data_IF_813822441569
#
_entry.id   IF_813822441569
#
_cell.length_a   1.000
_cell.length_b   1.000
_cell.length_c   1.000
_cell.angle_alpha   90.00
_cell.angle_beta   90.00
_cell.angle_gamma   90.00
#
_symmetry.space_group_name_H-M   'P 1'
#
loop_
_entity.id
_entity.type
_entity.pdbx_description
1 polymer ?
#
# COMPACT_ATOMS: atom_id res chain seq x y z
N UNK A 1 6.07 5.88 19.95
CA UNK A 1 7.13 5.17 19.72
C UNK A 1 6.87 4.41 18.26
N UNK A 2 7.91 4.80 17.55
CA UNK A 2 7.77 4.20 16.28
C UNK A 2 8.07 2.37 16.19
N UNK A 3 7.51 1.99 15.24
CA UNK A 3 7.96 0.26 15.58
C UNK A 3 7.64 -0.55 13.27
N UNK A 4 8.80 -1.08 13.30
CA UNK A 4 9.17 -1.24 12.18
C UNK A 4 8.70 -2.52 12.24
N UNK A 5 8.07 -3.11 10.64
CA UNK A 5 8.01 -4.73 9.93
C UNK A 5 9.30 -4.72 9.13
N UNK A 6 9.90 -5.65 10.21
CA UNK A 6 11.42 -5.96 9.14
C UNK A 6 11.37 -7.27 8.82
N UNK A 7 11.94 -7.79 7.62
CA UNK A 7 12.65 -8.79 7.34
C UNK A 7 13.88 -9.23 7.73
N UNK A 8 14.02 -9.99 8.78
CA UNK A 8 15.07 -9.93 9.34
C UNK A 8 15.85 -10.92 8.83
N UNK A 9 15.65 -11.58 7.62
CA UNK A 9 16.67 -12.20 6.84
C UNK A 9 17.93 -11.36 5.81
N UNK A 10 16.79 -10.47 5.37
CA UNK A 10 17.33 -9.40 4.08
C UNK A 10 17.64 -8.05 4.93
N UNK A 11 17.30 -8.20 6.41
CA UNK A 11 17.41 -6.87 6.75
C UNK A 11 17.44 -5.29 6.07
N UNK A 12 15.98 -5.63 5.86
CA UNK A 12 15.27 -4.85 5.28
C UNK A 12 13.77 -4.14 6.03
N UNK A 13 13.47 -3.35 5.94
CA UNK A 13 12.32 -3.00 7.05
C UNK A 13 11.11 -2.45 5.60
N UNK A 14 10.12 -2.89 5.84
CA UNK A 14 8.96 -3.17 4.62
C UNK A 14 7.76 -1.98 4.93
N UNK A 15 7.55 -1.69 6.39
CA UNK A 15 6.60 -0.88 7.09
C UNK A 15 6.76 -0.26 8.42
N UNK A 16 6.67 1.06 8.32
CA UNK A 16 6.45 2.19 9.36
C UNK A 16 5.53 1.77 10.42
N UNK A 17 5.49 1.96 11.39
CA UNK A 17 4.54 1.76 12.27
C UNK A 17 3.75 2.82 13.86
N UNK A 18 2.85 3.04 13.83
CA UNK A 18 2.82 4.36 14.86
C UNK A 18 2.55 3.43 16.47
N UNK A 19 2.13 1.86 16.18
CA UNK A 19 1.81 1.31 17.32
C UNK A 19 1.96 -0.01 17.12
N UNK A 20 2.89 -1.04 18.47
CA UNK A 20 3.31 -2.57 18.17
C UNK A 20 2.25 -3.37 17.49
N UNK A 21 1.11 -3.34 18.25
CA UNK A 21 -0.27 -4.01 17.54
C UNK A 21 -0.62 -3.47 16.14
N UNK A 22 -0.69 -2.65 15.45
CA UNK A 22 -0.58 -2.24 14.19
C UNK A 22 0.94 -3.52 13.73
N UNK A 23 1.74 -2.79 13.78
CA UNK A 23 2.71 -3.46 13.16
C UNK A 23 2.86 -4.82 13.65
N UNK A 24 2.60 -5.73 14.51
CA UNK A 24 1.82 -7.06 14.69
C UNK A 24 1.07 -7.84 13.44
N UNK A 25 0.11 -6.67 12.99
CA UNK A 25 -0.77 -6.99 11.90
C UNK A 25 -0.15 -7.77 10.32
N UNK A 26 0.64 -6.80 10.13
CA UNK A 26 1.40 -6.77 9.30
C UNK A 26 2.44 -7.83 8.98
N UNK A 27 3.19 -7.66 10.26
CA UNK A 27 4.25 -8.96 10.37
C UNK A 27 3.50 -10.29 9.84
N UNK A 28 2.06 -10.45 10.67
CA UNK A 28 1.70 -11.59 10.76
C UNK A 28 1.57 -11.77 9.34
N UNK A 29 1.07 -10.70 8.50
CA UNK A 29 -0.16 -11.11 7.45
C UNK A 29 1.07 -11.03 6.41
N UNK A 30 2.11 -10.72 6.16
CA UNK A 30 3.64 -10.84 5.40
C UNK A 30 4.31 -12.64 5.57
N UNK A 31 4.38 -12.72 7.29
CA UNK A 31 4.78 -14.80 7.43
C UNK A 31 3.78 -15.11 6.30
N UNK A 32 2.42 -14.79 7.30
CA UNK A 32 1.46 -15.89 6.43
C UNK A 32 1.74 -16.33 5.01
N UNK A 33 1.85 -15.12 4.13
CA UNK A 33 1.88 -15.12 2.60
C UNK A 33 3.52 -15.80 2.62
N UNK A 34 4.25 -15.31 2.86
CA UNK A 34 5.79 -16.36 2.44
C UNK A 34 5.31 -17.74 3.25
N UNK A 35 4.40 -18.10 3.92
CA UNK A 35 5.16 -19.58 4.56
C UNK A 35 5.75 -19.17 5.75
N UNK A 36 6.62 -18.45 6.38
CA UNK A 36 7.36 -18.32 7.04
C UNK A 36 7.33 -17.44 8.32
N UNK A 37 8.55 -17.29 9.62
CA UNK A 37 8.52 -16.46 10.18
C UNK A 37 9.78 -15.47 10.28
N UNK A 38 9.77 -14.79 9.22
CA UNK A 38 11.56 -14.29 9.23
C UNK A 38 10.82 -12.54 9.74
N UNK A 39 9.72 -12.12 9.13
CA UNK A 39 8.88 -10.63 9.47
C UNK A 39 8.88 -10.71 10.65
N UNK A 40 9.76 -9.56 11.46
CA UNK A 40 9.59 -9.46 12.85
C UNK A 40 9.40 -7.84 12.98
N UNK A 41 8.41 -7.60 14.34
CA UNK A 41 8.42 -6.53 14.71
C UNK A 41 9.62 -5.70 15.73
N UNK A 42 10.43 -4.54 15.01
CA UNK A 42 11.30 -4.16 15.66
C UNK A 42 11.16 -2.76 16.18
N UNK A 43 12.22 -2.61 17.47
CA UNK A 43 12.71 -0.89 17.34
C UNK A 43 13.12 -0.43 16.48
N UNK A 44 14.17 -1.13 15.88
CA UNK A 44 15.10 -0.90 14.91
C UNK A 44 14.73 -0.61 13.13
N UNK A 45 15.00 0.45 12.99
CA UNK A 45 14.94 0.79 11.22
C UNK A 45 16.05 -0.24 10.71
N UNK A 46 16.24 -0.88 9.39
CA UNK A 46 16.72 -1.23 8.35
C UNK A 46 16.81 -0.65 7.13
N UNK A 47 17.24 -0.99 6.54
CA UNK A 47 17.06 -0.41 4.94
C UNK A 47 15.68 -0.51 4.23
N UNK A 48 14.98 0.61 4.00
CA UNK A 48 13.89 1.03 3.64
C UNK A 48 13.88 -0.29 2.43
N UNK A 49 12.73 -0.72 2.30
CA UNK A 49 11.98 -1.26 0.81
C UNK A 49 11.99 -0.41 -0.19
N UNK A 50 12.98 -0.60 -1.38
CA UNK A 50 12.57 0.11 -2.63
C UNK A 50 11.53 -0.06 -3.76
N UNK A 51 11.69 -0.87 -3.64
CA UNK A 51 10.55 -1.21 -4.81
C UNK A 51 9.26 -1.69 -4.39
N UNK A 52 8.19 -0.74 -4.76
CA UNK A 52 6.77 -1.27 -4.47
C UNK A 52 6.03 -2.56 -4.99
N UNK A 53 6.38 -2.92 -6.06
CA UNK A 53 6.35 -4.41 -6.23
C UNK A 53 6.59 -5.15 -5.62
N UNK A 54 8.01 -5.47 -5.05
CA UNK A 54 8.98 -6.22 -4.18
C UNK A 54 7.89 -5.97 -2.78
N UNK A 55 7.87 -4.70 -1.90
CA UNK A 55 6.81 -4.93 -1.32
C UNK A 55 5.43 -5.64 -1.07
N UNK A 56 4.80 -4.93 -2.33
CA UNK A 56 3.26 -6.04 -2.27
C UNK A 56 3.44 -7.58 -2.28
N UNK A 57 4.94 -8.13 -2.71
CA UNK A 57 5.44 -9.11 -3.21
C UNK A 57 4.61 -9.81 -1.38
N UNK A 58 5.43 -9.53 -0.37
CA UNK A 58 5.40 -9.93 0.81
C UNK A 58 4.05 -10.02 1.19
N UNK A 59 3.14 -9.24 0.51
CA UNK A 59 1.21 -9.62 0.81
C UNK A 59 0.84 -10.25 -0.31
N UNK A 60 1.45 -10.71 -0.98
CA UNK A 60 0.74 -11.76 -2.19
C UNK A 60 0.15 -10.61 -3.26
N UNK A 61 0.44 -9.90 -3.76
CA UNK A 61 0.35 -9.06 -4.42
C UNK A 61 0.68 -8.32 -5.13
N UNK A 62 1.01 -7.91 -6.51
CA UNK A 62 1.42 -6.77 -7.56
C UNK A 62 0.59 -5.79 -7.18
N UNK A 63 1.04 -4.31 -7.59
CA UNK A 63 0.08 -3.17 -7.85
C UNK A 63 -0.81 -3.25 -8.24
N UNK A 64 -0.58 -4.62 -9.41
CA UNK A 64 -2.13 -4.36 -10.84
C UNK A 64 -3.49 -5.05 -9.73
N UNK A 65 -2.54 -6.35 -9.10
CA UNK A 65 -3.86 -7.01 -8.58
C UNK A 65 -4.29 -5.98 -7.56
N UNK A 66 -3.83 -5.46 -7.00
CA UNK A 66 -3.84 -4.58 -5.42
C UNK A 66 -5.24 -3.66 -5.83
N UNK A 67 -4.46 -2.63 -6.79
CA UNK A 67 -4.79 -1.97 -7.14
C UNK A 67 -6.50 -2.46 -8.05
N UNK A 68 -6.41 -2.93 -8.69
CA UNK A 68 -7.71 -4.00 -9.43
C UNK A 68 -8.75 -4.40 -7.94
N UNK A 69 -8.47 -5.35 -7.09
CA UNK A 69 -9.32 -5.57 -6.49
C UNK A 69 -9.81 -4.23 -5.41
N UNK A 70 -8.76 -3.48 -4.99
CA UNK A 70 -9.72 -1.93 -4.55
C UNK A 70 -10.59 -1.13 -5.07
N UNK A 71 -10.29 -1.46 -6.58
CA UNK A 71 -11.44 -0.71 -7.46
C UNK A 71 -12.67 -1.28 -7.59
N UNK A 72 -12.57 -3.00 -7.05
CA UNK A 72 -13.76 -3.43 -7.33
C UNK A 72 -14.54 -3.27 -6.17
N UNK A 73 -14.19 -2.81 -5.24
CA UNK A 73 -15.00 -2.50 -3.99
C UNK A 73 -15.41 -1.51 -4.18
N UNK A 74 -15.50 -0.34 -5.07
CA UNK A 74 -16.11 0.62 -5.39
C UNK A 74 -17.22 0.75 -6.08
N UNK A 75 -18.52 1.83 -5.73
CA UNK A 75 -19.60 1.50 -6.66
C UNK A 75 -19.27 0.96 -8.26
N UNK A 76 -19.72 0.65 -9.12
CA UNK A 76 -19.75 0.60 -10.40
C UNK A 76 -19.24 1.97 -11.23
N UNK A 77 -20.05 2.97 -10.96
CA UNK A 77 -19.68 4.43 -11.38
C UNK A 77 -18.63 5.11 -11.13
N UNK A 78 -17.61 4.69 -9.92
CA UNK A 78 -16.74 5.03 -9.63
C UNK A 78 -15.11 4.07 -10.34
N UNK A 79 -15.59 2.82 -10.97
CA UNK A 79 -14.63 1.92 -11.67
C UNK A 79 -14.15 2.75 -12.99
N UNK A 80 -13.79 3.35 -12.77
CA UNK A 80 -13.21 4.49 -14.10
C UNK A 80 -12.14 3.29 -14.22
N UNK A 81 -11.45 3.35 -15.62
CA UNK A 81 -10.38 2.78 -15.90
C UNK A 81 -9.15 3.48 -15.92
N UNK A 82 -9.71 4.78 -16.60
CA UNK A 82 -8.33 5.92 -16.05
C UNK A 82 -8.25 6.07 -14.75
N UNK A 83 -9.11 6.16 -13.91
CA UNK A 83 -8.69 5.78 -12.21
C UNK A 83 -7.39 4.87 -11.34
N UNK A 84 -7.81 3.74 -12.27
CA UNK A 84 -7.35 2.73 -11.88
C UNK A 84 -5.50 2.95 -12.42
N UNK A 85 -5.70 3.60 -13.59
CA UNK A 85 -4.50 3.77 -14.41
C UNK A 85 -3.69 4.98 -13.73
N UNK A 86 -4.12 5.66 -13.74
CA UNK A 86 -3.87 6.89 -12.49
C UNK A 86 -3.14 6.12 -11.39
N UNK A 87 -3.87 5.61 -10.33
CA UNK A 87 -3.13 4.93 -9.05
C UNK A 87 -1.96 3.64 -8.86
N UNK A 88 -2.21 3.19 -10.51
CA UNK A 88 -0.77 2.62 -10.74
C UNK A 88 0.44 3.12 -11.11
N UNK A 89 0.03 4.21 -11.94
CA UNK A 89 1.17 5.20 -12.32
C UNK A 89 1.99 5.95 -11.46
N UNK A 90 0.68 6.46 -10.20
CA UNK A 90 1.67 7.21 -9.29
C UNK A 90 1.87 6.30 -7.94
N UNK A 91 2.01 4.56 -7.99
CA UNK A 91 2.91 3.58 -7.78
C UNK A 91 4.05 3.38 -7.75
N UNK A 92 4.04 3.10 -9.25
CA UNK A 92 5.12 2.69 -10.01
C UNK A 92 6.03 3.88 -10.78
N UNK A 93 5.40 5.12 -10.17
CA UNK A 93 7.06 6.25 -10.72
C UNK A 93 6.53 6.75 -9.09
N UNK A 94 7.26 6.74 -8.00
CA UNK A 94 6.45 7.19 -7.06
C UNK A 94 7.93 8.53 -6.69
N UNK A 95 8.52 8.89 -7.87
CA UNK A 95 9.74 9.81 -7.81
C UNK A 95 9.12 11.29 -8.80
N UNK A 96 8.09 10.92 -9.75
CA UNK A 96 7.19 11.80 -10.19
C UNK A 96 6.24 12.26 -9.02
N UNK A 97 6.33 13.57 -9.62
CA UNK A 97 5.21 14.40 -9.17
C UNK A 97 3.43 14.27 -9.23
N UNK A 98 2.55 14.26 -8.31
CA UNK A 98 1.00 13.89 -8.70
C UNK A 98 0.67 14.36 -9.90
N UNK A 99 1.08 15.75 -10.25
CA UNK A 99 0.91 16.33 -11.65
C UNK A 99 1.57 15.74 -12.61
N UNK A 100 2.73 15.12 -12.57
CA UNK A 100 3.31 14.52 -13.66
C UNK A 100 2.68 13.41 -14.18
N UNK A 101 2.17 12.65 -13.54
CA UNK A 101 1.32 11.08 -13.18
C UNK A 101 -0.10 11.77 -13.94
N UNK A 102 -0.73 12.68 -13.14
CA UNK A 102 -2.04 13.45 -14.25
C UNK A 102 -1.84 13.78 -15.50
N UNK A 103 -1.02 13.93 -15.82
CA UNK A 103 -0.39 14.76 -16.94
C UNK A 103 -0.26 13.45 -17.91
N UNK A 104 0.33 12.57 -17.64
CA UNK A 104 0.33 11.29 -18.55
C UNK A 104 -0.75 10.06 -18.49
N UNK A 105 -1.84 10.28 -17.60
CA UNK A 105 -2.77 9.74 -16.98
C UNK A 105 -4.03 10.83 -18.28
N UNK A 106 -3.60 11.55 -18.63
CA UNK A 106 -4.21 12.71 -19.34
C UNK A 106 -5.80 13.11 -18.74
N UNK A 107 -5.75 13.31 -17.11
CA UNK A 107 -6.32 13.38 -15.92
C UNK A 107 -5.74 15.31 -15.27
N UNK A 108 -6.88 15.90 -14.87
CA UNK A 108 -7.14 16.86 -14.00
C UNK A 108 -6.42 16.37 -12.85
N UNK A 109 -5.23 17.17 -12.47
CA UNK A 109 -4.97 17.27 -11.16
C UNK A 109 -6.00 17.07 -9.82
N UNK A 110 -7.10 17.68 -10.20
CA UNK A 110 -8.48 17.88 -8.98
C UNK A 110 -8.24 16.61 -8.60
N UNK A 111 -8.79 15.94 -9.76
CA UNK A 111 -9.14 14.49 -9.23
C UNK A 111 -9.11 13.34 -8.31
N UNK A 112 -7.58 13.93 -8.45
CA UNK A 112 -7.02 12.88 -7.38
C UNK A 112 -7.34 12.69 -5.81
N UNK A 113 -7.62 13.59 -5.19
CA UNK A 113 -7.84 13.65 -3.71
C UNK A 113 -8.72 13.30 -3.43
N UNK A 114 -9.78 13.32 -4.26
CA UNK A 114 -11.48 12.91 -4.31
C UNK A 114 -11.28 11.10 -4.13
N UNK A 115 -10.41 10.70 -5.05
CA UNK A 115 -10.16 9.62 -5.68
C UNK A 115 -9.44 8.61 -3.89
N UNK A 116 -8.74 9.25 -3.62
CA UNK A 116 -7.55 9.19 -2.42
C UNK A 116 -8.69 8.41 -1.28
N UNK A 117 -9.66 9.45 -1.12
CA UNK A 117 -10.15 9.73 -0.02
C UNK A 117 -11.25 8.39 -0.20
N UNK A 118 -11.89 8.45 -0.79
CA UNK A 118 -12.85 7.23 -1.35
C UNK A 118 -12.45 6.04 -1.18
N UNK A 119 -11.42 5.57 -1.91
CA UNK A 119 -10.20 4.51 -1.80
C UNK A 119 -9.68 4.10 -0.12
N UNK A 120 -9.34 5.25 0.53
CA UNK A 120 -9.16 5.14 1.86
C UNK A 120 -10.07 4.68 2.59
N UNK A 121 -11.58 4.93 2.54
CA UNK A 121 -12.79 4.85 3.19
C UNK A 121 -13.26 3.00 3.18
N UNK A 122 -12.93 2.88 1.63
CA UNK A 122 -13.28 1.40 1.51
C UNK A 122 -12.19 0.87 1.78
N UNK A 123 -10.86 0.89 1.78
CA UNK A 123 -9.71 0.29 2.31
C UNK A 123 -10.16 -0.17 4.19
N UNK A 124 -10.57 1.12 4.55
CA UNK A 124 -11.16 0.85 6.36
C UNK A 124 -11.69 0.07 6.56
N UNK A 125 -13.05 -0.43 5.86
CA UNK A 125 -13.68 -1.15 5.50
C UNK A 125 -13.20 -2.92 5.46
N UNK A 126 -12.33 -2.69 4.75
CA UNK A 126 -11.56 -4.05 4.59
C UNK A 126 -10.92 -4.06 5.80
N UNK A 127 -10.19 -3.23 6.08
CA UNK A 127 -9.33 -3.18 8.15
C UNK A 127 -10.11 -3.59 8.72
N UNK A 128 -11.48 -2.92 8.99
CA UNK A 128 -12.56 -3.08 10.01
C UNK A 128 -12.84 -5.18 9.94
N UNK A 129 -13.00 -5.40 8.81
CA UNK A 129 -13.51 -6.94 8.10
C UNK A 129 -12.30 -7.56 8.84
N UNK A 130 -11.19 -7.32 8.37
CA UNK A 130 -9.68 -8.50 8.56
C UNK A 130 -8.99 -8.13 9.56
N UNK A 131 -9.32 -7.92 10.28
CA UNK A 131 -8.65 -7.79 12.28
C UNK A 131 -7.40 -6.87 11.93
N UNK A 132 -7.99 -5.47 11.09
CA UNK A 132 -6.54 -4.73 10.78
C UNK A 132 -5.89 -4.73 9.12
N UNK A 133 -5.88 -5.47 8.75
CA UNK A 133 -5.48 -5.60 7.00
C UNK A 133 -5.70 -4.53 6.11
N UNK A 134 -5.40 -3.52 6.56
CA UNK A 134 -5.66 -2.01 5.75
C UNK A 134 -4.79 -2.00 4.04
N UNK A 135 -5.31 -2.09 2.91
CA UNK A 135 -4.44 -2.21 2.03
C UNK A 135 -4.11 -0.99 1.01
N UNK A 136 -4.54 0.32 1.97
CA UNK A 136 -4.30 1.58 1.67
C UNK A 136 -3.10 1.60 2.60
N UNK A 137 -2.51 1.14 3.55
CA UNK A 137 -1.68 0.91 4.28
C UNK A 137 -0.40 0.60 3.48
N UNK A 138 -0.38 -0.32 2.46
CA UNK A 138 0.61 -0.55 1.47
C UNK A 138 0.81 -0.25 0.33
N UNK A 139 -0.13 0.96 0.09
CA UNK A 139 0.26 1.86 -1.06
C UNK A 139 0.61 3.19 -0.68
N UNK A 140 0.17 3.59 0.80
CA UNK A 140 1.11 4.43 1.25
C UNK A 140 2.79 4.46 1.54
N UNK A 141 2.55 3.43 2.19
CA UNK A 141 4.04 2.82 2.27
C UNK A 141 5.37 2.80 0.65
N UNK A 142 4.57 2.61 -0.06
CA UNK A 142 5.41 3.38 -1.43
C UNK A 142 5.09 4.57 -1.78
N UNK A 143 3.81 4.92 -1.78
CA UNK A 143 4.24 6.75 -1.63
C UNK A 143 3.10 7.46 -0.69
N UNK A 144 4.00 8.03 0.08
CA UNK A 144 3.21 8.25 1.38
C UNK A 144 2.53 9.60 1.19
N UNK A 145 2.37 10.18 -0.25
CA UNK A 145 1.52 11.01 -0.17
C UNK A 145 0.17 10.85 -0.97
N UNK A 146 -0.23 9.75 -0.95
CA UNK A 146 -1.05 9.06 -1.61
C UNK A 146 -2.46 8.45 -0.13
#
# INVERSE_FOLDING_TARGET
>A
MTYYVNDTHRMVTLLICGTYADATIYAAWANEQLDANQIQVEAKCHALIKSGDELLGYFGFSIDTLVDTLFLMLPARSRIHSNMALIKTLIREPELSKRQCCIRERKSPTHYSRLSNILSLHAKWVSDLSGGRNPMRLLRAIRGDL
#
